data_IF_161949051639
#
_entry.id   IF_161949051639
#
_cell.length_a   1.000
_cell.length_b   1.000
_cell.length_c   1.000
_cell.angle_alpha   90.00
_cell.angle_beta   90.00
_cell.angle_gamma   90.00
#
_symmetry.space_group_name_H-M   'P 1'
#
loop_
_entity.id
_entity.type
_entity.pdbx_description
1 polymer ?
#
# COMPACT_ATOMS: atom_id res chain seq x y z
N UNK A 1 11.88 14.79 -13.26
CA UNK A 1 12.74 13.76 -12.56
C UNK A 1 12.08 12.44 -12.77
N UNK A 2 13.08 11.12 -13.04
CA UNK A 2 12.84 10.27 -13.81
C UNK A 2 12.04 9.17 -12.93
N UNK A 3 11.78 8.22 -13.03
CA UNK A 3 10.74 7.50 -12.72
C UNK A 3 12.13 6.80 -11.41
N UNK A 4 13.40 6.43 -11.70
CA UNK A 4 14.02 5.76 -11.12
C UNK A 4 14.54 6.54 -10.22
N UNK A 5 15.09 8.03 -10.19
CA UNK A 5 14.96 9.13 -8.92
C UNK A 5 13.80 9.24 -8.07
N UNK A 6 12.81 8.95 -8.72
CA UNK A 6 11.61 8.77 -7.51
C UNK A 6 12.41 7.88 -6.68
N UNK A 7 11.73 6.52 -7.19
CA UNK A 7 12.31 5.26 -6.76
C UNK A 7 13.16 4.76 -5.68
N UNK A 8 14.69 5.66 -6.00
CA UNK A 8 15.54 6.08 -5.29
C UNK A 8 15.56 6.96 -4.06
N UNK A 9 14.41 7.68 -4.63
CA UNK A 9 13.97 8.67 -3.05
C UNK A 9 13.45 8.67 -2.39
N UNK A 10 12.55 7.46 -2.98
CA UNK A 10 11.20 7.33 -1.79
C UNK A 10 11.95 6.11 -1.42
N UNK A 11 12.70 4.89 -2.17
CA UNK A 11 13.92 3.71 -0.97
C UNK A 11 14.88 4.71 -0.30
N UNK A 12 15.12 5.56 -0.16
CA UNK A 12 16.28 6.62 0.09
C UNK A 12 15.74 6.94 1.92
N UNK A 13 14.18 7.44 1.75
CA UNK A 13 13.00 8.35 2.97
C UNK A 13 13.29 6.71 3.75
N UNK A 14 13.38 5.68 3.83
CA UNK A 14 13.08 4.69 4.87
C UNK A 14 15.07 4.32 5.60
N UNK A 15 15.55 5.20 5.06
CA UNK A 15 17.10 4.95 5.58
C UNK A 15 17.67 5.84 6.61
N UNK A 16 17.34 6.94 5.82
CA UNK A 16 17.54 8.72 6.48
C UNK A 16 16.37 9.52 6.77
N UNK A 17 16.76 9.91 8.13
CA UNK A 17 15.80 11.08 8.93
C UNK A 17 15.86 12.55 8.69
N UNK A 18 17.27 12.52 7.23
CA UNK A 18 17.61 14.12 7.46
C UNK A 18 17.96 14.37 5.96
N UNK A 19 17.35 14.13 5.05
CA UNK A 19 17.60 14.09 3.51
C UNK A 19 16.16 14.80 2.79
N UNK A 20 15.43 14.83 3.66
CA UNK A 20 13.98 15.64 2.58
C UNK A 20 14.53 16.49 2.05
N UNK A 21 15.05 17.64 1.08
CA UNK A 21 14.88 19.11 0.20
C UNK A 21 14.00 19.78 1.12
N UNK A 22 14.33 20.53 1.53
CA UNK A 22 13.66 21.77 2.82
C UNK A 22 12.31 22.51 2.23
N UNK A 23 11.79 22.08 1.22
CA UNK A 23 10.75 22.61 0.99
C UNK A 23 9.36 21.89 0.82
N UNK A 24 9.38 19.82 0.87
CA UNK A 24 7.76 19.44 0.39
C UNK A 24 8.18 18.33 1.71
N UNK A 25 7.13 17.87 2.86
CA UNK A 25 7.30 16.50 3.04
C UNK A 25 6.71 15.60 2.22
N UNK A 26 7.17 14.21 2.27
CA UNK A 26 6.55 13.33 0.89
C UNK A 26 5.05 13.37 1.03
N UNK A 27 4.47 13.61 2.63
CA UNK A 27 2.67 13.40 2.00
C UNK A 27 2.71 14.37 1.50
N UNK A 28 2.76 15.55 1.36
CA UNK A 28 2.60 17.16 0.60
C UNK A 28 2.94 16.28 -0.92
N UNK A 29 4.29 15.84 -1.37
CA UNK A 29 4.39 15.37 -2.55
C UNK A 29 3.25 15.06 -3.18
N UNK A 30 2.97 13.37 -2.54
CA UNK A 30 2.28 12.58 -2.46
C UNK A 30 1.01 12.82 -2.97
N UNK A 31 0.52 13.76 -1.73
CA UNK A 31 -1.20 14.68 -1.73
C UNK A 31 -0.94 15.36 -2.70
N UNK A 32 -0.46 15.94 -3.50
CA UNK A 32 -0.12 16.97 -4.89
C UNK A 32 0.15 16.23 -6.10
N UNK A 33 -0.35 14.49 -5.71
CA UNK A 33 -0.32 14.03 -7.18
C UNK A 33 -1.55 13.33 -7.09
N UNK A 34 -2.46 13.44 -5.31
CA UNK A 34 -3.95 12.70 -6.10
C UNK A 34 -4.85 14.01 -5.93
N UNK A 35 -4.28 14.94 -5.30
CA UNK A 35 -5.08 16.38 -5.32
C UNK A 35 -4.09 17.61 -5.71
N UNK A 36 -3.91 18.01 -7.16
CA UNK A 36 -2.47 18.68 -7.62
C UNK A 36 -3.93 19.88 -7.99
N UNK A 37 -2.63 21.15 -7.22
CA UNK A 37 -3.39 22.49 -7.15
C UNK A 37 -3.63 22.94 -8.87
N UNK A 38 -2.63 22.86 -9.83
CA UNK A 38 -2.35 23.25 -11.14
C UNK A 38 -3.06 22.72 -12.22
N UNK A 39 -3.67 22.87 -13.22
CA UNK A 39 -4.03 22.70 -14.61
C UNK A 39 -3.54 21.55 -15.11
N UNK A 40 -2.15 21.63 -15.38
CA UNK A 40 -0.94 20.66 -15.60
C UNK A 40 -1.33 19.36 -15.06
N UNK A 41 -0.70 19.19 -13.10
CA UNK A 41 -1.06 17.84 -12.44
C UNK A 41 -2.82 18.01 -12.24
N UNK A 42 -4.11 18.19 -12.69
CA UNK A 42 -5.15 18.06 -12.62
C UNK A 42 -5.22 16.67 -13.85
N UNK A 43 -4.66 17.41 -14.93
CA UNK A 43 -4.80 16.39 -16.28
C UNK A 43 -4.06 15.49 -16.34
N UNK A 44 -2.94 15.32 -15.85
CA UNK A 44 -2.00 14.31 -15.35
C UNK A 44 -3.13 13.24 -14.24
N UNK A 45 -3.38 14.13 -13.59
CA UNK A 45 -4.08 13.14 -12.31
C UNK A 45 -5.47 12.35 -13.04
N UNK A 46 -6.31 12.98 -13.62
CA UNK A 46 -7.22 12.83 -14.51
C UNK A 46 -7.16 11.84 -15.33
N UNK A 47 -5.74 11.71 -15.92
CA UNK A 47 -5.30 10.24 -16.83
C UNK A 47 -4.97 9.57 -16.18
N UNK A 48 -4.68 9.87 -14.94
CA UNK A 48 -3.94 8.65 -13.94
C UNK A 48 -5.70 7.88 -13.45
N UNK A 49 -6.16 8.29 -13.05
CA UNK A 49 -7.73 8.03 -12.37
C UNK A 49 -8.49 7.25 -14.00
N UNK A 50 -7.87 8.10 -14.68
CA UNK A 50 -9.12 6.93 -16.15
C UNK A 50 -8.25 5.74 -16.08
N UNK A 51 -7.03 5.42 -16.48
CA UNK A 51 -6.07 4.71 -16.54
C UNK A 51 -6.12 3.61 -15.22
N UNK A 52 -5.96 3.94 -14.20
CA UNK A 52 -6.52 3.40 -12.84
C UNK A 52 -8.11 2.09 -13.11
N UNK A 53 -9.20 3.33 -13.74
CA UNK A 53 -10.59 2.70 -14.00
C UNK A 53 -10.34 1.86 -14.85
N UNK A 54 -9.98 2.27 -16.10
CA UNK A 54 -9.77 1.42 -17.17
C UNK A 54 -8.87 -0.16 -16.97
N UNK A 55 -8.20 -0.40 -15.95
CA UNK A 55 -7.02 -1.44 -15.70
C UNK A 55 -8.20 -1.84 -14.26
N UNK A 56 -9.15 -1.76 -13.84
CA UNK A 56 -10.13 -1.68 -12.66
C UNK A 56 -10.87 -2.79 -12.99
N UNK A 57 -11.66 -1.97 -14.23
CA UNK A 57 -12.51 -2.56 -15.19
C UNK A 57 -12.43 -3.68 -16.59
N UNK A 58 -10.89 -3.69 -16.80
CA UNK A 58 -10.58 -4.43 -18.19
C UNK A 58 -9.15 -5.26 -17.83
N UNK A 59 -8.54 -5.18 -17.07
CA UNK A 59 -7.45 -5.41 -16.69
C UNK A 59 -6.38 -4.67 -17.67
N UNK A 60 -4.98 -5.33 -17.72
CA UNK A 60 -4.11 -4.58 -18.48
C UNK A 60 -4.32 -5.09 -20.21
N UNK A 61 -5.03 -5.78 -20.60
CA UNK A 61 -5.65 -6.02 -21.65
C UNK A 61 -6.46 -5.28 -22.02
N UNK A 62 -7.14 -4.82 -21.69
CA UNK A 62 -7.85 -3.53 -21.82
C UNK A 62 -7.24 -2.08 -21.83
N UNK A 63 -6.16 -1.82 -21.63
CA UNK A 63 -5.52 -0.64 -21.54
C UNK A 63 -5.27 -0.45 -23.03
N UNK A 64 -6.10 0.53 -23.74
CA UNK A 64 -5.83 1.31 -24.54
C UNK A 64 -5.59 2.62 -24.73
N UNK A 65 -4.68 3.38 -24.79
CA UNK A 65 -4.25 5.04 -24.51
C UNK A 65 -5.73 6.07 -25.50
N UNK A 66 -6.17 5.50 -26.29
CA UNK A 66 -7.42 6.28 -27.32
C UNK A 66 -8.58 6.11 -26.38
N UNK A 67 -8.77 5.36 -25.37
CA UNK A 67 -10.17 4.88 -24.31
C UNK A 67 -9.28 5.18 -22.77
N UNK A 68 -8.11 5.55 -22.41
CA UNK A 68 -7.81 6.54 -21.06
C UNK A 68 -8.09 7.83 -22.24
N UNK A 69 -7.73 8.45 -22.96
CA UNK A 69 -7.89 9.63 -23.05
C UNK A 69 -9.19 10.05 -23.57
N UNK A 70 -10.08 9.28 -24.20
CA UNK A 70 -11.55 9.40 -24.00
C UNK A 70 -12.26 9.68 -22.56
N UNK A 71 -11.75 8.59 -22.01
CA UNK A 71 -12.29 8.45 -20.50
C UNK A 71 -12.03 10.11 -19.22
N UNK A 72 -11.03 10.23 -19.62
CA UNK A 72 -10.04 11.53 -19.30
C UNK A 72 -10.78 12.90 -19.73
N UNK A 73 -11.51 12.60 -20.68
CA UNK A 73 -12.17 13.71 -21.65
C UNK A 73 -10.99 14.89 -22.34
N UNK A 74 -9.95 13.85 -23.17
CA UNK A 74 -8.91 14.98 -23.34
C UNK A 74 -8.73 14.24 -25.16
N UNK A 75 -7.74 14.68 -25.70
CA UNK A 75 -7.47 14.36 -26.92
C UNK A 75 -6.37 13.01 -26.73
N UNK A 76 -5.97 12.38 -27.48
CA UNK A 76 -4.62 11.51 -27.54
C UNK A 76 -3.08 11.88 -27.36
N UNK A 77 -3.03 13.34 -28.52
CA UNK A 77 -1.96 13.97 -28.21
C UNK A 77 -1.76 14.27 -26.90
N UNK A 78 -2.72 15.24 -26.03
CA UNK A 78 -2.37 15.36 -24.51
C UNK A 78 -1.92 14.43 -23.54
N UNK A 79 -2.55 12.97 -23.77
CA UNK A 79 -1.92 11.92 -23.38
C UNK A 79 -0.92 11.69 -23.58
N UNK A 80 -0.31 11.53 -24.97
CA UNK A 80 1.14 11.64 -25.23
C UNK A 80 2.25 12.19 -24.84
N UNK A 81 1.71 13.68 -24.57
CA UNK A 81 2.33 15.20 -23.71
C UNK A 81 2.54 14.45 -22.02
N UNK A 82 1.78 13.99 -21.63
CA UNK A 82 1.84 13.79 -20.42
C UNK A 82 2.70 12.36 -20.06
N UNK A 83 2.75 11.26 -21.18
CA UNK A 83 3.18 9.86 -20.93
C UNK A 83 3.04 9.55 -22.18
N UNK A 84 4.63 9.64 -23.01
CA UNK A 84 5.05 9.07 -24.07
C UNK A 84 4.73 7.98 -24.28
N UNK A 85 4.61 7.18 -23.48
CA UNK A 85 4.77 5.61 -24.05
C UNK A 85 3.46 5.17 -23.27
N UNK A 86 3.12 4.17 -23.46
CA UNK A 86 2.30 2.94 -22.59
C UNK A 86 2.98 2.62 -21.43
N UNK A 87 4.48 2.43 -21.47
CA UNK A 87 5.16 2.15 -20.00
C UNK A 87 5.01 3.02 -19.37
N UNK A 88 5.45 4.67 -19.93
CA UNK A 88 5.47 6.16 -18.69
C UNK A 88 3.95 5.99 -18.36
N UNK A 89 2.99 5.50 -18.91
CA UNK A 89 1.50 5.98 -18.48
C UNK A 89 1.40 4.78 -16.73
N UNK A 90 1.97 3.85 -17.48
CA UNK A 90 1.65 2.46 -16.36
C UNK A 90 2.68 2.26 -14.87
N UNK A 91 3.97 3.49 -15.31
CA UNK A 91 4.94 3.79 -14.00
C UNK A 91 4.01 4.80 -13.14
N UNK A 92 3.35 5.79 -13.94
CA UNK A 92 2.72 7.09 -13.55
C UNK A 92 1.67 6.60 -13.04
N UNK A 93 0.75 5.29 -13.07
CA UNK A 93 -0.15 4.74 -12.59
C UNK A 93 0.09 4.14 -11.18
N UNK A 94 1.49 3.25 -11.38
CA UNK A 94 2.02 2.85 -10.08
C UNK A 94 2.20 3.87 -8.93
N UNK A 95 3.05 4.67 -9.16
CA UNK A 95 3.24 5.97 -8.13
C UNK A 95 2.24 6.86 -7.47
N UNK A 96 0.86 6.60 -8.67
CA UNK A 96 -0.31 7.02 -8.16
C UNK A 96 -1.44 5.97 -7.28
N UNK A 97 -1.12 4.70 -7.68
CA UNK A 97 -1.33 3.72 -6.91
C UNK A 97 -0.57 3.88 -5.43
N UNK A 98 0.55 3.95 -5.41
CA UNK A 98 1.63 3.80 -4.44
C UNK A 98 1.32 5.27 -3.58
N UNK A 99 0.76 6.47 -4.19
CA UNK A 99 0.53 7.37 -3.48
C UNK A 99 -1.17 6.97 -2.17
N UNK A 100 -2.23 6.31 -3.20
CA UNK A 100 -3.50 6.13 -2.34
C UNK A 100 -2.84 5.17 -1.05
N UNK A 101 -1.95 4.18 -1.67
CA UNK A 101 -2.00 2.63 -0.37
C UNK A 101 -1.07 3.97 0.87
N UNK A 102 -0.12 5.29 0.31
CA UNK A 102 0.04 5.86 1.70
C UNK A 102 -0.37 6.57 2.60
N UNK A 103 -1.56 7.07 1.70
CA UNK A 103 -2.50 8.64 1.87
C UNK A 103 -3.95 7.55 2.53
N UNK A 104 -4.40 6.93 2.21
CA UNK A 104 -5.47 6.41 2.58
C UNK A 104 -5.41 5.20 3.67
N UNK A 105 -5.86 5.18 4.77
CA UNK A 105 -5.96 4.55 5.94
C UNK A 105 -7.11 4.13 6.50
N UNK A 106 -7.55 3.08 7.34
CA UNK A 106 -8.12 2.85 7.89
C UNK A 106 -8.45 3.37 9.49
N UNK A 107 -9.58 3.54 9.85
CA UNK A 107 -9.81 4.51 11.15
C UNK A 107 -8.60 3.82 11.67
N UNK A 108 -7.75 4.95 13.00
CA UNK A 108 -6.93 4.09 13.65
C UNK A 108 -7.39 2.88 14.94
N UNK A 109 -6.90 2.23 15.36
CA UNK A 109 -7.47 1.23 16.20
C UNK A 109 -7.11 2.24 17.68
N UNK A 110 -7.69 1.86 18.71
CA UNK A 110 -7.46 2.69 19.78
C UNK A 110 -5.87 1.93 20.72
N UNK A 111 -5.11 2.82 21.12
CA UNK A 111 -3.61 2.66 21.92
C UNK A 111 -3.83 1.20 22.15
N UNK A 112 -2.71 0.52 22.55
CA UNK A 112 -2.73 -0.48 23.46
C UNK A 112 -1.28 -0.17 24.11
N UNK A 113 -1.05 0.76 24.29
CA UNK A 113 0.20 1.34 24.50
C UNK A 113 1.88 0.07 24.45
N UNK A 114 1.99 -0.21 23.07
CA UNK A 114 2.41 -1.12 22.56
C UNK A 114 2.78 -1.16 21.30
N UNK A 115 3.82 0.25 20.52
CA UNK A 115 4.12 0.63 19.53
C UNK A 115 3.50 -0.77 18.17
N UNK A 116 4.33 -1.62 18.38
CA UNK A 116 4.53 -2.65 17.39
C UNK A 116 2.96 -3.48 17.47
N UNK A 117 2.66 -3.78 18.50
CA UNK A 117 0.69 -4.30 18.14
C UNK A 117 -0.04 -3.15 17.62
N UNK A 118 0.01 -1.56 17.78
CA UNK A 118 -0.39 -0.56 17.45
C UNK A 118 -0.72 -0.88 15.76
N UNK A 119 0.76 -0.95 15.41
CA UNK A 119 1.21 -0.47 14.43
C UNK A 119 0.58 -1.88 13.34
N UNK A 120 1.07 -2.95 13.88
CA UNK A 120 0.27 -4.46 13.65
C UNK A 120 -1.60 -4.51 13.27
N UNK A 121 -2.14 -3.54 14.16
CA UNK A 121 -3.52 -3.51 14.22
C UNK A 121 -4.44 -1.98 13.33
N UNK A 122 -3.13 -1.41 12.85
CA UNK A 122 -3.46 -0.25 11.84
C UNK A 122 -3.11 -0.86 10.54
N UNK A 123 -2.41 -1.65 10.47
CA UNK A 123 -2.07 -3.22 8.78
C UNK A 123 -3.42 -3.84 8.83
N UNK A 124 -4.01 -4.07 10.16
CA UNK A 124 -5.60 -5.09 9.61
C UNK A 124 -6.18 -3.93 9.75
N UNK A 125 -6.70 -2.80 10.08
CA UNK A 125 -8.04 -1.68 10.00
C UNK A 125 -7.48 -1.13 8.17
N UNK A 126 -6.24 -0.75 7.75
CA UNK A 126 -6.38 -0.78 6.52
C UNK A 126 -6.67 -1.70 5.89
N UNK A 127 -6.11 -3.17 5.90
CA UNK A 127 -6.77 -4.28 4.94
C UNK A 127 -8.20 -4.02 4.95
N UNK A 128 -8.74 -4.01 5.71
CA UNK A 128 -10.00 -4.00 5.50
C UNK A 128 -10.85 -2.94 5.24
N UNK A 129 -10.21 -1.76 5.68
CA UNK A 129 -10.58 -0.25 4.46
C UNK A 129 -10.55 -0.68 3.41
N UNK A 130 -9.52 -1.23 2.94
CA UNK A 130 -9.65 -1.31 1.47
C UNK A 130 -10.02 -1.98 1.03
N UNK A 131 -10.41 -3.70 1.31
CA UNK A 131 -11.60 -4.41 0.69
C UNK A 131 -13.33 -3.66 0.83
N UNK A 132 -13.25 -2.98 2.02
CA UNK A 132 -15.16 -2.55 2.20
C UNK A 132 -15.28 -1.25 1.36
N UNK A 133 -14.00 -0.52 0.86
CA UNK A 133 -14.10 1.00 0.69
C UNK A 133 -13.38 1.35 -0.81
N UNK A 134 -12.28 0.69 -0.89
CA UNK A 134 -11.16 0.73 -2.19
C UNK A 134 -10.72 -0.68 -2.93
N UNK A 135 -12.39 -1.40 -3.31
CA UNK A 135 -11.84 -2.85 -4.00
C UNK A 135 -11.52 -2.56 -5.07
N UNK A 136 -11.37 -2.01 -5.70
CA UNK A 136 -11.08 -1.18 -7.31
C UNK A 136 -8.81 -0.97 -7.10
N UNK A 137 -8.60 -0.78 -5.69
CA UNK A 137 -6.79 -0.45 -5.42
C UNK A 137 -6.51 -1.87 -5.89
N UNK A 138 -6.98 -2.79 -4.81
CA UNK A 138 -6.78 -4.37 -4.68
C UNK A 138 -6.82 -4.66 -6.01
N UNK A 139 -8.06 -4.96 -6.80
CA UNK A 139 -8.13 -5.31 -8.22
C UNK A 139 -6.72 -4.82 -9.15
N UNK A 140 -6.38 -3.15 -8.90
CA UNK A 140 -5.36 -2.72 -9.92
C UNK A 140 -4.23 -3.75 -9.45
N UNK A 141 -3.99 -3.72 -8.03
CA UNK A 141 -2.91 -4.32 -7.39
C UNK A 141 -2.66 -5.54 -8.09
N UNK A 142 -3.60 -6.61 -8.16
CA UNK A 142 -3.74 -7.90 -8.67
C UNK A 142 -3.36 -7.63 -9.86
N UNK A 143 -3.56 -7.20 -10.83
CA UNK A 143 -3.51 -7.03 -12.17
C UNK A 143 -2.41 -6.61 -12.59
N UNK A 144 -1.44 -5.69 -11.72
CA UNK A 144 -0.11 -5.13 -11.92
C UNK A 144 0.24 -6.81 -11.56
N UNK A 145 0.19 -7.28 -10.27
CA UNK A 145 0.82 -8.94 -10.15
C UNK A 145 0.85 -9.71 -10.98
N UNK A 146 -0.38 -9.94 -11.45
CA UNK A 146 -0.62 -10.94 -12.99
C UNK A 146 0.30 -10.36 -13.93
N UNK A 147 0.24 -9.29 -14.65
CA UNK A 147 1.07 -8.79 -15.05
C UNK A 147 2.87 -8.72 -15.08
N UNK A 148 3.05 -8.38 -13.98
CA UNK A 148 4.49 -8.13 -13.77
C UNK A 148 4.66 -9.84 -13.90
N UNK A 149 4.24 -11.34 -14.06
CA UNK A 149 4.93 -12.31 -14.23
C UNK A 149 4.92 -12.81 -15.36
N UNK A 150 4.31 -11.57 -16.09
CA UNK A 150 4.73 -11.82 -18.41
C UNK A 150 5.77 -10.69 -18.67
N UNK A 151 5.68 -9.79 -17.62
CA UNK A 151 6.56 -8.50 -18.26
C UNK A 151 7.36 -7.66 -17.00
N UNK A 152 8.47 -8.28 -17.53
CA UNK A 152 9.67 -7.56 -16.32
C UNK A 152 9.88 -6.52 -15.85
N UNK A 153 8.99 -5.40 -17.08
CA UNK A 153 9.41 -3.84 -16.53
C UNK A 153 8.55 -3.66 -15.56
N UNK A 154 6.90 -4.37 -15.74
CA UNK A 154 6.28 -4.41 -14.55
C UNK A 154 6.40 -5.13 -13.03
N UNK A 155 7.16 -6.05 -13.45
CA UNK A 155 7.94 -6.86 -12.19
C UNK A 155 8.73 -6.06 -11.26
N UNK A 156 9.56 -5.53 -12.23
CA UNK A 156 10.25 -4.55 -11.11
C UNK A 156 9.41 -3.22 -10.54
N UNK A 157 8.75 -3.03 -11.02
CA UNK A 157 7.73 -1.88 -10.12
C UNK A 157 6.53 -2.80 -9.32
N UNK A 158 6.59 -3.85 -9.28
CA UNK A 158 5.77 -4.63 -7.99
C UNK A 158 6.33 -4.84 -7.01
N UNK A 159 8.04 -5.29 -7.51
CA UNK A 159 9.11 -5.30 -6.62
C UNK A 159 8.99 -3.96 -5.79
N UNK A 160 9.32 -2.78 -5.99
CA UNK A 160 9.54 -1.61 -5.26
C UNK A 160 8.71 -1.46 -4.69
N UNK A 161 7.23 -1.65 -4.89
CA UNK A 161 5.95 -1.75 -4.12
C UNK A 161 5.71 -2.43 -3.16
N UNK A 162 6.26 -3.74 -3.41
CA UNK A 162 6.23 -4.85 -2.31
C UNK A 162 7.22 -4.70 -1.63
N UNK A 163 8.03 -4.09 -1.88
CA UNK A 163 9.61 -4.04 -0.94
C UNK A 163 9.22 -3.06 0.00
N UNK A 164 9.00 -1.99 -0.28
CA UNK A 164 8.35 -0.93 0.91
C UNK A 164 8.19 -1.24 2.03
N UNK A 165 6.59 -1.77 1.20
CA UNK A 165 5.52 -2.35 2.83
C UNK A 165 6.30 -4.09 3.03
N UNK A 166 6.73 -4.38 2.81
CA UNK A 166 8.01 -5.82 3.28
C UNK A 166 8.29 -5.43 4.51
N UNK A 167 9.66 -4.07 3.96
CA UNK A 167 10.27 -3.40 5.05
C UNK A 167 9.89 -2.75 6.58
N UNK A 168 8.65 -2.23 6.18
CA UNK A 168 7.88 -1.47 7.26
C UNK A 168 7.50 -2.81 7.73
N UNK A 169 7.11 -3.89 7.14
CA UNK A 169 6.36 -5.08 8.30
C UNK A 169 7.61 -5.62 9.07
N UNK A 170 8.60 -5.86 8.22
CA UNK A 170 9.77 -6.49 8.80
C UNK A 170 10.98 -5.81 10.27
N UNK A 171 10.65 -4.10 10.19
CA UNK A 171 10.72 -3.25 10.97
C UNK A 171 10.08 -3.36 11.73
N UNK A 172 8.80 -3.30 11.97
CA UNK A 172 7.56 -3.54 13.13
C UNK A 172 7.86 -5.13 13.79
N UNK A 173 8.47 -5.83 13.16
CA UNK A 173 8.17 -7.83 13.53
C UNK A 173 9.77 -7.59 14.60
N UNK A 174 10.42 -6.81 13.86
CA UNK A 174 11.74 -6.92 14.93
C UNK A 174 11.84 -5.97 15.47
N UNK A 175 11.37 -4.40 15.75
CA UNK A 175 11.12 -3.42 17.17
C UNK A 175 9.63 -4.66 18.53
N UNK A 176 8.54 -5.14 17.62
CA UNK A 176 8.11 -6.21 18.69
C UNK A 176 8.83 -6.97 19.08
N UNK A 177 9.67 -8.00 18.69
CA UNK A 177 10.78 -9.40 19.32
C UNK A 177 11.22 -8.58 20.49
N UNK A 178 11.79 -7.82 19.85
CA UNK A 178 13.44 -7.18 20.58
C UNK A 178 12.31 -6.48 21.93
N UNK A 179 11.70 -5.56 21.91
CA UNK A 179 11.00 -4.96 23.02
C UNK A 179 9.51 -5.81 24.02
N UNK A 180 9.72 -7.09 23.38
CA UNK A 180 8.91 -7.90 24.77
C UNK A 180 7.25 -8.17 24.16
N UNK A 181 7.07 -6.64 23.45
CA UNK A 181 5.69 -6.95 22.28
C UNK A 181 5.38 -8.61 22.19
N UNK A 182 6.40 -8.76 20.98
CA UNK A 182 6.43 -10.14 20.51
C UNK A 182 7.08 -11.07 21.10
N UNK A 183 6.52 -12.34 21.38
CA UNK A 183 7.35 -13.42 21.92
C UNK A 183 8.50 -13.70 20.90
N UNK A 184 9.45 -13.74 22.08
CA UNK A 184 11.15 -13.93 21.48
C UNK A 184 11.40 -14.83 21.19
N UNK A 185 10.90 -15.63 21.24
CA UNK A 185 11.26 -17.21 20.18
C UNK A 185 10.77 -17.47 18.79
N UNK A 186 10.07 -16.18 18.24
CA UNK A 186 9.43 -16.58 17.32
C UNK A 186 10.89 -16.29 16.02
N UNK A 187 10.85 -16.52 14.82
CA UNK A 187 11.86 -16.23 13.81
C UNK A 187 11.05 -15.55 13.22
N UNK A 188 12.33 -14.08 13.32
CA UNK A 188 11.51 -13.04 12.17
C UNK A 188 11.07 -13.32 10.83
N UNK A 189 11.67 -14.20 10.27
CA UNK A 189 11.39 -14.14 8.64
C UNK A 189 10.26 -15.16 8.57
N UNK A 190 9.48 -16.14 9.87
CA UNK A 190 8.76 -16.71 9.71
C UNK A 190 7.85 -16.07 9.78
N UNK A 191 7.65 -15.18 10.66
CA UNK A 191 6.60 -13.98 11.18
C UNK A 191 5.76 -13.48 10.07
N UNK A 192 7.11 -12.66 9.27
CA UNK A 192 7.15 -12.03 8.20
C UNK A 192 6.37 -12.55 7.05
N UNK A 193 6.92 -13.77 6.67
CA UNK A 193 6.11 -14.82 5.92
C UNK A 193 4.74 -14.58 6.12
N UNK A 194 4.69 -15.26 7.17
CA UNK A 194 2.79 -15.57 7.70
C UNK A 194 2.12 -14.35 7.69
N UNK A 195 2.30 -13.15 7.87
CA UNK A 195 1.76 -11.45 7.66
C UNK A 195 1.56 -11.43 6.21
N UNK A 196 2.69 -11.88 5.06
CA UNK A 196 2.60 -11.39 3.85
C UNK A 196 1.83 -12.24 3.25
N UNK A 197 1.44 -13.58 3.70
CA UNK A 197 0.93 -14.29 2.95
C UNK A 197 -0.80 -14.08 3.57
N UNK A 198 -0.58 -14.12 4.30
CA UNK A 198 -2.68 -13.62 4.93
C UNK A 198 -3.25 -12.41 4.20
N UNK A 199 -2.41 -10.98 4.45
CA UNK A 199 -2.61 -10.05 3.67
C UNK A 199 -2.66 -10.24 2.35
N UNK A 200 -2.29 -11.43 1.34
CA UNK A 200 -1.90 -11.39 0.01
C UNK A 200 -3.42 -12.38 0.37
N UNK A 201 -4.20 -13.52 1.31
CA UNK A 201 -5.59 -14.49 0.88
C UNK A 201 -6.52 -13.60 1.30
N UNK A 202 -6.06 -12.72 2.43
CA UNK A 202 -7.45 -11.77 3.29
C UNK A 202 -8.80 -11.51 2.21
N UNK A 203 -8.98 -11.11 0.99
CA UNK A 203 -9.72 -11.22 -0.24
C UNK A 203 -9.99 -12.38 -0.51
N UNK A 204 -9.48 -13.39 0.13
CA UNK A 204 -10.83 -14.66 -0.09
C UNK A 204 -11.57 -15.10 1.25
N UNK A 205 -11.18 -14.32 2.06
CA UNK A 205 -12.64 -14.35 3.57
C UNK A 205 -13.57 -14.08 3.03
N UNK A 206 -14.34 -14.64 3.61
CA UNK A 206 -15.87 -14.82 3.32
C UNK A 206 -16.26 -14.60 5.42
N UNK A 207 -17.64 -13.70 5.07
CA UNK A 207 -17.88 -13.04 6.75
C UNK A 207 -17.34 -12.78 7.70
N UNK A 208 -16.99 -13.48 8.67
CA UNK A 208 -15.78 -12.94 9.38
C UNK A 208 -14.65 -13.82 9.52
N UNK A 209 -14.01 -14.38 8.58
CA UNK A 209 -13.04 -15.38 8.78
C UNK A 209 -11.61 -14.58 8.77
N UNK A 210 -11.89 -13.04 8.42
CA UNK A 210 -11.03 -12.52 8.34
C UNK A 210 -10.74 -12.19 9.73
N UNK A 211 -11.81 -11.46 10.37
CA UNK A 211 -11.75 -11.15 11.90
C UNK A 211 -11.17 -12.37 12.70
N UNK A 212 -10.97 -14.00 12.25
CA UNK A 212 -10.81 -14.82 13.20
C UNK A 212 -9.53 -14.92 12.87
N UNK A 213 -9.01 -14.85 11.92
CA UNK A 213 -7.80 -14.80 11.20
C UNK A 213 -7.08 -13.52 12.17
N UNK A 214 -7.24 -12.44 12.10
CA UNK A 214 -6.53 -11.35 12.73
C UNK A 214 -6.09 -11.97 14.34
N UNK A 215 -7.34 -12.07 14.95
CA UNK A 215 -7.57 -12.66 16.45
C UNK A 215 -6.36 -13.67 16.62
N UNK A 216 -6.40 -14.60 15.80
CA UNK A 216 -5.60 -16.18 15.72
C UNK A 216 -3.87 -15.30 15.58
N UNK A 217 -3.50 -14.44 15.00
CA UNK A 217 -2.52 -14.05 14.39
C UNK A 217 -2.28 -12.89 15.70
N UNK A 218 -2.91 -12.20 16.57
CA UNK A 218 -2.70 -11.86 17.68
C UNK A 218 -2.03 -12.16 18.80
N UNK A 219 -3.02 -13.62 19.04
CA UNK A 219 -2.72 -14.73 19.78
C UNK A 219 -1.69 -15.67 20.07
N UNK A 220 -1.18 -15.24 18.35
CA UNK A 220 -0.13 -16.18 18.27
C UNK A 220 1.39 -15.65 18.59
N UNK A 221 1.15 -14.02 17.83
CA UNK A 221 2.46 -13.72 18.30
C UNK A 221 2.80 -12.65 19.56
N UNK A 222 1.79 -12.12 20.06
CA UNK A 222 2.32 -11.28 21.23
C UNK A 222 2.77 -12.28 22.38
N UNK A 223 3.04 -12.03 23.10
CA UNK A 223 3.82 -12.64 23.70
C UNK A 223 2.76 -12.12 25.73
N UNK A 224 2.86 -13.37 26.21
CA UNK A 224 1.55 -13.73 27.49
C UNK A 224 0.98 -12.67 28.16
N UNK A 225 2.41 -11.58 28.75
CA UNK A 225 2.18 -10.50 29.12
C UNK A 225 1.15 -9.29 28.48
N UNK A 226 1.79 -9.46 27.61
CA UNK A 226 0.68 -8.05 26.45
C UNK A 226 -0.59 -8.66 25.95
N UNK A 227 -0.64 -9.91 25.75
CA UNK A 227 -1.80 -10.68 25.83
C UNK A 227 -2.89 -10.06 26.74
N UNK A 228 -2.37 -10.90 27.85
CA UNK A 228 -3.47 -10.51 29.09
C UNK A 228 -3.75 -8.94 29.32
N UNK A 229 -2.43 -8.28 29.16
CA UNK A 229 -3.05 -6.86 29.18
C UNK A 229 -3.87 -6.27 28.68
N UNK A 230 -3.54 -6.86 27.29
CA UNK A 230 -4.77 -6.13 26.44
C UNK A 230 -6.04 -6.81 26.04
N UNK A 231 -6.27 -8.16 26.69
CA UNK A 231 -7.43 -8.94 27.16
C UNK A 231 -8.25 -7.96 28.09
N UNK A 232 -7.56 -8.30 29.59
CA UNK A 232 -8.04 -7.63 30.48
C UNK A 232 -8.72 -5.99 30.49
N UNK A 233 -8.85 -5.18 29.87
CA UNK A 233 -8.79 -3.72 29.47
C UNK A 233 -10.47 -3.98 28.84
N UNK A 234 -10.84 -5.22 27.86
CA UNK A 234 -12.00 -5.05 27.03
C UNK A 234 -12.85 -5.40 27.93
N UNK A 235 -12.76 -6.19 29.04
CA UNK A 235 -13.48 -6.50 29.91
C UNK A 235 -13.92 -5.69 31.06
N UNK A 236 -13.55 -4.62 31.01
CA UNK A 236 -13.98 -3.35 31.72
C UNK A 236 -14.54 -2.60 31.25
N UNK A 237 -15.01 -2.94 30.19
CA UNK A 237 -15.73 -1.51 29.37
C UNK A 237 -17.31 -1.73 28.35
N UNK A 238 -17.57 -3.10 29.59
CA UNK A 238 -19.01 -3.97 29.44
C UNK A 238 -19.68 -3.09 30.80
#
# INVERSE_FOLDING_TARGET
MTTNQLIDKVASMGQETSAVPDQFSVGEYLSGLLNPVDEAGKRKTALLQATFDVIAEAGFEGLRTRGVAQRARVNVATLHYYFPTKQALIEGLAQFLGAKFVLLHGPAPAPSGYKALDRLRQEFSDGDYYYQHEPKMLLVLEEFRLRGKRDPQVQKIVDIMHGHWRHGLEQMVAEGIADGTFRQELDKEEVLGMLLSMFSGAGSCRGNEFETVKQGIEQWLLSESVWKATRGASNESE
#
